data_IF_422511590712
#
_entry.id   IF_422511590712
#
_cell.length_a   1.000
_cell.length_b   1.000
_cell.length_c   1.000
_cell.angle_alpha   90.00
_cell.angle_beta   90.00
_cell.angle_gamma   90.00
#
_symmetry.space_group_name_H-M   'P 1'
#
loop_
_entity.id
_entity.type
_entity.pdbx_description
1 polymer ?
#
# COMPACT_ATOMS: atom_id res chain seq x y z
N UNK A 1 7.04 10.35 -0.86
CA UNK A 1 7.12 11.88 -0.76
C UNK A 1 8.47 11.82 -0.64
N UNK A 2 9.39 11.09 -0.39
CA UNK A 2 10.78 11.56 -0.06
C UNK A 2 11.65 11.51 -1.08
N UNK A 3 13.07 12.14 -0.83
CA UNK A 3 13.91 12.42 -1.84
C UNK A 3 14.57 11.19 -2.34
N UNK A 4 15.65 11.20 -3.00
CA UNK A 4 16.21 10.24 -3.76
C UNK A 4 17.60 9.55 -2.78
N UNK A 5 17.63 9.94 -1.56
CA UNK A 5 18.76 9.52 -0.21
C UNK A 5 17.79 8.39 -0.09
N UNK A 6 16.39 8.91 0.36
CA UNK A 6 15.66 7.54 0.78
C UNK A 6 15.41 6.57 -0.09
N UNK A 7 14.82 7.47 -1.65
CA UNK A 7 14.01 6.68 -2.84
C UNK A 7 14.96 6.96 -3.83
N UNK A 8 15.86 5.85 -4.22
CA UNK A 8 17.36 6.09 -4.12
C UNK A 8 16.70 6.38 -6.39
N UNK A 9 15.74 5.26 -6.79
CA UNK A 9 15.49 4.68 -8.41
C UNK A 9 14.08 5.04 -8.56
N UNK A 10 13.63 5.57 -7.75
CA UNK A 10 12.36 6.46 -7.93
C UNK A 10 12.09 7.16 -9.45
N UNK A 11 11.43 6.91 -10.19
CA UNK A 11 10.71 8.14 -10.82
C UNK A 11 10.09 9.37 -10.46
N UNK A 12 10.15 10.53 -11.22
CA UNK A 12 9.94 12.15 -10.33
C UNK A 12 8.63 11.58 -9.71
N UNK A 13 8.52 12.57 -8.90
CA UNK A 13 6.85 12.72 -8.41
C UNK A 13 6.08 12.87 -9.48
N UNK A 14 6.30 13.83 -10.42
CA UNK A 14 5.51 14.63 -11.67
C UNK A 14 4.89 12.91 -12.11
N UNK A 15 6.36 12.08 -12.62
CA UNK A 15 5.84 10.63 -13.60
C UNK A 15 4.77 10.02 -12.49
N UNK A 16 5.30 9.84 -11.43
CA UNK A 16 4.41 8.88 -10.31
C UNK A 16 2.69 9.01 -10.50
N UNK A 17 2.67 10.30 -9.74
CA UNK A 17 1.53 11.10 -9.88
C UNK A 17 0.74 10.83 -11.50
N UNK A 18 1.49 11.20 -12.86
CA UNK A 18 0.81 11.04 -13.51
C UNK A 18 0.15 9.42 -14.11
N UNK A 19 1.12 8.39 -13.76
CA UNK A 19 1.11 7.31 -13.97
C UNK A 19 -0.43 6.21 -13.51
N UNK A 20 -0.27 7.37 -11.68
CA UNK A 20 -1.48 6.91 -10.76
C UNK A 20 -2.83 7.58 -11.86
N UNK A 21 -2.61 8.88 -12.12
CA UNK A 21 -3.83 9.19 -12.56
C UNK A 21 -4.21 8.47 -14.04
N UNK A 22 -3.06 8.17 -14.93
CA UNK A 22 -3.76 7.21 -15.92
C UNK A 22 -4.53 5.85 -15.42
N UNK A 23 -3.75 5.32 -14.36
CA UNK A 23 -4.57 3.88 -14.65
C UNK A 23 -5.72 4.08 -13.49
N UNK A 24 -6.11 5.06 -12.79
CA UNK A 24 -7.20 5.39 -11.76
C UNK A 24 -8.21 5.95 -13.58
N UNK A 25 -8.10 6.56 -14.39
CA UNK A 25 -9.04 6.57 -15.45
C UNK A 25 -9.37 5.30 -16.57
N UNK A 26 -8.30 4.76 -16.19
CA UNK A 26 -8.57 3.59 -16.84
C UNK A 26 -9.03 2.11 -15.79
N UNK A 27 -8.88 2.19 -14.86
CA UNK A 27 -10.04 1.26 -14.39
C UNK A 27 -11.10 1.84 -13.31
N UNK A 28 -10.85 2.77 -12.95
CA UNK A 28 -11.77 3.32 -11.97
C UNK A 28 -11.04 4.54 -10.94
N UNK A 29 -11.37 5.35 -10.13
CA UNK A 29 -11.17 5.96 -8.99
C UNK A 29 -11.04 4.96 -7.43
N UNK A 30 -12.43 4.43 -7.20
CA UNK A 30 -12.63 3.35 -6.71
C UNK A 30 -11.68 2.41 -6.64
N UNK A 31 -11.13 1.77 -7.69
CA UNK A 31 -9.73 0.39 -7.74
C UNK A 31 -8.67 1.01 -8.10
N UNK A 32 -8.48 2.34 -7.68
CA UNK A 32 -7.17 2.96 -7.61
C UNK A 32 -7.22 3.52 -6.33
N UNK A 33 -6.50 3.07 -5.45
CA UNK A 33 -6.22 3.10 -3.60
C UNK A 33 -4.95 3.65 -3.83
N UNK A 34 -4.66 5.24 -3.04
CA UNK A 34 -3.61 5.82 -2.80
C UNK A 34 -2.47 5.00 -1.65
N UNK A 35 -1.50 4.83 -1.68
CA UNK A 35 -0.67 4.29 -0.12
C UNK A 35 0.34 5.33 0.24
N UNK A 36 -0.06 6.43 1.33
CA UNK A 36 1.35 7.12 2.10
C UNK A 36 1.84 6.40 2.91
N UNK A 37 2.53 5.56 2.50
CA UNK A 37 3.14 4.86 3.57
C UNK A 37 4.96 4.53 2.97
N UNK A 38 5.88 4.26 4.30
CA UNK A 38 5.49 4.91 4.98
C UNK A 38 5.70 6.38 5.61
N UNK A 39 5.02 6.83 6.49
CA UNK A 39 5.70 7.69 7.24
C UNK A 39 6.95 7.92 8.17
N UNK A 40 7.98 8.52 8.11
CA UNK A 40 9.03 8.43 8.39
C UNK A 40 9.28 10.03 8.99
N UNK A 41 9.78 9.92 10.47
CA UNK A 41 10.34 11.12 10.74
C UNK A 41 12.12 11.22 11.19
N UNK A 42 11.77 12.06 10.62
CA UNK A 42 13.78 13.07 10.97
C UNK A 42 13.45 14.32 11.62
N UNK A 43 14.78 14.99 11.80
CA UNK A 43 14.84 16.18 12.22
C UNK A 43 14.64 16.77 10.94
N UNK A 44 14.80 16.94 9.46
CA UNK A 44 14.36 17.07 8.51
C UNK A 44 12.82 17.03 7.88
N UNK A 45 12.31 15.76 7.94
CA UNK A 45 11.49 14.91 7.42
C UNK A 45 10.21 15.60 8.79
N UNK A 46 9.50 16.16 9.16
CA UNK A 46 8.69 16.65 10.70
C UNK A 46 6.95 16.27 9.64
N UNK A 47 6.95 16.37 11.14
CA UNK A 47 4.86 16.97 10.93
C UNK A 47 4.89 17.88 9.51
N UNK A 48 5.49 19.23 9.40
CA UNK A 48 5.31 20.00 8.60
C UNK A 48 5.64 19.69 6.87
N UNK A 49 6.58 19.43 7.11
CA UNK A 49 7.48 18.43 5.85
C UNK A 49 5.90 17.69 5.29
N UNK A 50 5.45 16.94 6.53
CA UNK A 50 4.03 15.64 5.63
C UNK A 50 3.61 16.15 5.41
N UNK A 51 2.83 17.49 6.21
CA UNK A 51 1.44 18.22 5.67
C UNK A 51 1.62 19.28 4.21
N UNK A 52 2.62 19.27 4.09
CA UNK A 52 2.87 20.11 2.93
C UNK A 52 3.43 19.22 1.29
N UNK A 53 3.77 18.05 1.55
CA UNK A 53 3.51 16.85 0.84
C UNK A 53 2.82 16.20 0.36
N UNK A 54 1.98 16.06 1.68
CA UNK A 54 1.14 15.41 1.38
C UNK A 54 -0.26 16.58 0.71
N UNK A 55 -0.31 17.45 1.09
CA UNK A 55 -1.18 18.43 0.55
C UNK A 55 -1.15 18.55 -0.68
N UNK A 56 0.32 18.94 -1.40
CA UNK A 56 0.60 18.69 -2.47
C UNK A 56 0.12 17.65 -3.37
N UNK A 57 0.11 16.20 -3.14
CA UNK A 57 0.05 15.10 -3.42
C UNK A 57 -1.52 14.75 -3.92
N UNK A 58 -1.84 14.77 -2.64
CA UNK A 58 -3.64 14.74 -2.55
C UNK A 58 -4.59 15.84 -3.49
N UNK A 59 -3.93 17.17 -3.79
CA UNK A 59 -4.28 18.42 -4.42
C UNK A 59 -4.29 17.67 -6.03
N UNK A 60 -3.36 16.73 -6.59
CA UNK A 60 -3.27 16.16 -7.57
C UNK A 60 -3.89 14.54 -7.93
N UNK A 61 -4.49 14.52 -6.79
CA UNK A 61 -5.07 13.05 -6.82
C UNK A 61 -6.71 13.26 -6.37
N UNK A 62 -6.97 14.10 -6.48
CA UNK A 62 -8.31 14.78 -6.52
C UNK A 62 -9.34 14.22 -7.45
N UNK A 63 -10.62 13.38 -7.07
CA UNK A 63 -10.72 12.78 -8.37
C UNK A 63 -9.96 11.45 -9.32
N UNK A 64 -9.41 11.13 -8.67
CA UNK A 64 -8.41 9.86 -8.88
C UNK A 64 -8.60 8.76 -8.16
N UNK A 65 -8.95 9.17 -6.84
CA UNK A 65 -8.75 8.11 -6.03
C UNK A 65 -9.83 8.64 -4.78
N UNK A 66 -10.74 7.82 -4.34
CA UNK A 66 -11.24 8.04 -2.58
C UNK A 66 -10.73 7.61 -1.67
N UNK A 67 -9.80 7.00 -1.76
CA UNK A 67 -9.33 6.73 -0.52
C UNK A 67 -7.03 6.49 -0.13
N UNK A 68 -6.89 6.99 0.37
CA UNK A 68 -5.61 7.02 1.13
C UNK A 68 -5.23 6.13 2.10
N UNK A 69 -4.35 5.21 2.33
CA UNK A 69 -3.74 4.35 3.44
C UNK A 69 -2.54 4.62 3.82
N UNK A 70 -2.85 4.78 5.47
CA UNK A 70 -1.08 5.53 6.33
C UNK A 70 -0.88 4.23 6.90
N UNK A 71 0.92 4.31 7.12
CA UNK A 71 1.35 3.45 8.30
C UNK A 71 2.21 4.34 7.98
N UNK A 72 2.91 4.13 9.78
CA UNK A 72 4.43 4.73 10.34
C UNK A 72 5.33 3.34 9.87
N UNK A 73 6.74 3.91 10.22
CA UNK A 73 7.52 3.03 9.78
C UNK A 73 7.71 1.83 10.39
N UNK A 74 7.59 0.54 10.50
CA UNK A 74 7.76 -1.02 11.22
C UNK A 74 9.54 -1.06 10.98
N UNK A 75 10.46 -1.35 12.02
CA UNK A 75 11.36 -1.25 11.70
C UNK A 75 12.08 -2.81 11.70
N UNK A 76 12.24 -3.38 10.43
CA UNK A 76 12.99 -4.81 10.48
C UNK A 76 14.18 -4.56 9.90
N UNK A 77 15.15 -6.07 10.60
CA UNK A 77 16.27 -6.10 10.46
C UNK A 77 17.20 -5.38 9.59
N UNK A 78 16.69 -5.44 7.69
CA UNK A 78 17.15 -5.07 6.56
C UNK A 78 16.82 -3.37 6.93
N UNK A 79 15.63 -3.18 7.03
CA UNK A 79 15.43 -1.72 6.93
C UNK A 79 16.24 -0.78 8.01
N UNK A 80 16.33 -1.19 9.31
CA UNK A 80 17.21 -1.05 10.41
C UNK A 80 18.73 -0.98 9.74
N UNK A 81 19.22 -1.54 8.93
CA UNK A 81 20.67 -1.51 8.59
C UNK A 81 20.82 -0.59 7.47
N UNK A 82 19.71 -0.69 6.50
CA UNK A 82 20.14 0.40 5.35
C UNK A 82 19.47 2.04 5.84
N UNK A 83 18.60 2.17 6.89
CA UNK A 83 18.45 3.13 7.76
C UNK A 83 19.45 4.00 8.56
N UNK A 84 20.26 3.16 8.71
CA UNK A 84 20.88 3.69 9.68
C UNK A 84 22.08 4.64 10.05
N UNK A 85 22.49 5.38 8.59
CA UNK A 85 22.68 6.74 8.29
C UNK A 85 21.76 7.49 8.44
N UNK A 86 20.20 7.34 8.40
CA UNK A 86 19.25 8.40 8.64
C UNK A 86 19.05 8.28 10.35
N UNK A 87 19.22 9.29 10.58
CA UNK A 87 18.68 9.71 12.20
C UNK A 87 17.69 9.55 12.12
N UNK A 88 16.69 8.57 12.47
CA UNK A 88 15.16 8.11 12.63
C UNK A 88 14.71 8.70 14.21
N UNK A 89 13.75 9.31 14.11
CA UNK A 89 13.10 10.32 15.43
C UNK A 89 12.33 8.33 15.86
N UNK A 90 11.92 8.41 16.96
CA UNK A 90 10.74 7.59 17.67
C UNK A 90 9.80 8.52 17.41
N UNK A 91 8.71 7.78 16.79
CA UNK A 91 7.14 8.45 16.86
C UNK A 91 6.42 7.74 17.93
N UNK A 92 6.06 8.53 18.78
CA UNK A 92 5.48 8.26 19.73
C UNK A 92 3.93 8.60 19.39
N UNK A 93 3.08 7.36 20.14
CA UNK A 93 1.76 7.48 19.77
C UNK A 93 0.76 9.06 19.61
N UNK A 94 1.24 10.38 20.73
CA UNK A 94 1.03 11.46 20.70
C UNK A 94 0.89 12.02 18.84
N UNK A 95 2.70 11.48 18.60
CA UNK A 95 3.14 12.20 17.50
C UNK A 95 1.98 11.80 16.42
N UNK A 96 2.03 10.58 16.91
CA UNK A 96 1.10 10.01 15.26
C UNK A 96 0.15 9.94 15.21
N UNK A 97 -0.73 10.31 16.46
CA UNK A 97 -2.22 10.80 16.44
C UNK A 97 -2.25 12.34 15.75
N UNK A 98 -1.27 13.23 15.99
CA UNK A 98 -0.86 14.70 15.58
C UNK A 98 -0.79 14.40 13.79
N UNK A 99 0.04 13.69 13.84
CA UNK A 99 0.07 14.11 12.50
C UNK A 99 -1.20 12.75 11.49
N UNK A 100 -1.73 12.39 11.85
CA UNK A 100 -2.65 11.68 11.72
C UNK A 100 -3.83 12.55 11.07
N UNK A 101 -4.18 13.48 12.55
CA UNK A 101 -5.10 14.14 12.70
C UNK A 101 -4.73 15.37 11.36
N UNK A 102 -3.68 15.56 11.10
CA UNK A 102 -2.85 16.46 9.85
C UNK A 102 -3.32 16.40 8.87
N UNK A 103 -3.00 14.78 8.89
CA UNK A 103 -3.20 14.01 7.07
C UNK A 103 -4.74 14.26 6.97
N UNK A 104 -5.53 14.16 8.20
CA UNK A 104 -7.20 13.59 7.80
C UNK A 104 -7.71 14.80 7.61
N UNK A 105 -7.50 15.85 8.23
CA UNK A 105 -8.13 17.44 7.72
C UNK A 105 -7.65 17.63 5.97
N UNK A 106 -6.51 17.63 5.87
CA UNK A 106 -6.28 17.82 4.59
C UNK A 106 -6.65 17.05 3.39
N UNK A 107 -6.86 15.63 3.45
CA UNK A 107 -7.32 15.07 3.08
C UNK A 107 -9.07 15.07 2.66
N UNK A 108 -9.75 15.24 3.25
CA UNK A 108 -10.91 15.91 3.64
C UNK A 108 -11.15 17.06 2.67
N UNK A 109 -10.51 17.67 2.75
CA UNK A 109 -10.22 19.08 1.69
C UNK A 109 -10.47 18.75 0.15
N UNK A 110 -9.95 17.54 -0.25
CA UNK A 110 -9.87 17.05 -1.36
C UNK A 110 -10.69 15.62 -1.56
N UNK A 111 -11.92 15.22 -0.92
CA UNK A 111 -12.69 13.78 -0.80
C UNK A 111 -11.99 13.02 -0.87
N UNK A 112 -10.59 12.90 -0.05
CA UNK A 112 -10.36 11.63 0.11
C UNK A 112 -10.34 11.24 1.91
N UNK A 113 -10.52 9.89 1.92
CA UNK A 113 -10.76 9.22 3.17
C UNK A 113 -9.26 8.29 3.33
N UNK A 114 -8.94 8.92 4.47
CA UNK A 114 -7.94 8.30 5.23
C UNK A 114 -8.32 6.52 6.16
N UNK A 115 -7.50 5.49 6.15
CA UNK A 115 -7.33 4.54 6.58
C UNK A 115 -5.98 4.36 6.86
N UNK A 116 -5.63 3.24 8.37
CA UNK A 116 -4.78 2.70 8.42
C UNK A 116 -4.01 1.35 8.47
N UNK A 117 -3.66 0.74 7.53
CA UNK A 117 -3.27 -0.26 7.57
C UNK A 117 -2.45 -0.95 8.90
N UNK A 118 -3.30 -2.02 9.33
CA UNK A 118 -2.28 -3.09 10.70
C UNK A 118 -1.79 -1.83 11.30
N UNK A 119 -2.42 -0.81 11.91
CA UNK A 119 -2.09 -0.22 13.36
C UNK A 119 -2.47 -0.02 14.59
N UNK A 120 -1.50 -1.25 15.53
CA UNK A 120 -1.85 -1.51 16.70
C UNK A 120 -3.18 0.12 17.60
N UNK A 121 -2.65 0.96 17.33
CA UNK A 121 -3.22 2.09 17.67
C UNK A 121 -4.54 2.76 17.03
N UNK A 122 -5.34 3.02 17.85
CA UNK A 122 -6.39 3.63 17.84
C UNK A 122 -6.69 5.05 16.98
N UNK A 123 -6.39 5.18 15.63
CA UNK A 123 -6.94 6.78 14.95
C UNK A 123 -8.34 7.09 15.15
N UNK A 124 -9.12 6.44 15.72
CA UNK A 124 -10.74 6.29 15.53
C UNK A 124 -10.99 8.10 16.05
N UNK A 125 -10.26 8.84 17.33
CA UNK A 125 -10.41 10.15 17.57
C UNK A 125 -10.03 11.05 16.60
N UNK A 126 -9.55 10.57 15.42
CA UNK A 126 -8.96 11.45 14.80
C UNK A 126 -10.23 11.43 13.17
N UNK A 127 -10.61 10.62 13.73
CA UNK A 127 -11.52 10.20 12.15
C UNK A 127 -11.58 9.19 11.71
N UNK A 128 -10.09 8.27 11.49
CA UNK A 128 -9.77 7.49 10.45
C UNK A 128 -9.72 5.93 11.50
N UNK A 129 -10.49 5.64 10.12
CA UNK A 129 -10.61 3.85 10.59
C UNK A 129 -9.60 3.08 10.38
N UNK A 130 -9.17 1.60 10.58
CA UNK A 130 -8.58 0.58 9.94
C UNK A 130 -8.72 0.14 9.19
N UNK A 131 -8.33 0.39 7.63
CA UNK A 131 -8.62 -0.43 6.70
C UNK A 131 -8.69 -1.81 6.31
N UNK A 132 -8.63 -1.86 5.14
CA UNK A 132 -8.12 -3.37 4.11
C UNK A 132 -7.53 -2.87 3.40
N UNK A 133 -6.23 -3.58 3.21
CA UNK A 133 -5.68 -3.02 1.31
C UNK A 133 -6.05 -4.29 0.33
N UNK A 134 -6.93 -5.31 1.28
CA UNK A 134 -7.51 -6.36 -0.03
C UNK A 134 -9.18 -6.11 1.32
N UNK A 135 -10.06 -5.59 0.31
CA UNK A 135 -11.25 -5.15 1.16
C UNK A 135 -12.20 -5.67 0.79
N UNK A 136 -13.35 -6.65 1.14
CA UNK A 136 -14.39 -7.76 1.04
C UNK A 136 -15.75 -6.61 0.42
N UNK A 137 -15.49 -5.31 1.36
CA UNK A 137 -16.54 -4.08 1.23
C UNK A 137 -16.20 -3.48 -0.05
N UNK A 138 -15.37 -3.29 -0.52
CA UNK A 138 -14.92 -2.50 -1.87
C UNK A 138 -15.07 -3.58 -3.08
N UNK A 139 -14.46 -4.49 -2.84
CA UNK A 139 -14.45 -5.39 -3.75
C UNK A 139 -16.18 -6.03 -4.10
N UNK A 140 -16.99 -6.54 -3.33
CA UNK A 140 -18.27 -6.27 -3.25
C UNK A 140 -18.98 -5.26 -4.00
N UNK A 141 -18.40 -4.14 -3.88
CA UNK A 141 -19.10 -2.92 -4.59
C UNK A 141 -18.49 -2.78 -5.95
N UNK A 142 -17.57 -3.20 -6.43
CA UNK A 142 -16.76 -3.24 -7.47
C UNK A 142 -17.37 -4.17 -8.01
N UNK A 143 -18.02 -5.50 -7.79
CA UNK A 143 -18.05 -7.22 -8.40
C UNK A 143 -19.88 -6.48 -8.58
N UNK A 144 -20.55 -5.79 -7.94
CA UNK A 144 -22.07 -5.87 -7.53
C UNK A 144 -22.45 -6.65 -7.41
N UNK A 145 -21.79 -7.46 -6.29
CA UNK A 145 -22.45 -8.55 -5.76
C UNK A 145 -22.11 -8.67 -4.04
N UNK A 146 -23.08 -9.58 -3.37
CA UNK A 146 -22.04 -9.55 -1.82
C UNK A 146 -21.22 -11.05 -1.90
N UNK A 147 -19.83 -10.45 -1.64
CA UNK A 147 -18.73 -11.44 -1.41
C UNK A 147 -18.79 -12.23 -0.11
N UNK A 148 -18.30 -13.15 0.09
CA UNK A 148 -18.26 -13.94 1.56
C UNK A 148 -16.53 -14.60 1.22
N UNK A 149 -15.49 -13.57 1.88
CA UNK A 149 -14.18 -14.33 1.32
C UNK A 149 -13.90 -13.94 2.98
N UNK A 150 -12.79 -14.95 3.95
CA UNK A 150 -12.74 -15.33 4.85
C UNK A 150 -11.64 -14.13 5.30
N UNK A 151 -10.88 -14.11 6.40
CA UNK A 151 -9.64 -13.29 6.27
C UNK A 151 -8.31 -14.63 6.26
N UNK A 152 -6.97 -13.69 5.84
CA UNK A 152 -6.20 -14.62 5.25
C UNK A 152 -5.61 -14.49 6.42
N UNK A 153 -5.22 -15.95 6.91
CA UNK A 153 -4.60 -16.69 7.85
C UNK A 153 -3.29 -16.11 7.94
N UNK A 154 -2.68 -15.86 6.75
CA UNK A 154 -1.29 -15.34 6.82
C UNK A 154 -0.94 -13.92 6.95
N UNK A 155 -2.18 -13.01 7.34
CA UNK A 155 -1.68 -11.91 7.27
C UNK A 155 -1.82 -11.46 9.27
N UNK A 156 -1.11 -10.46 9.37
CA UNK A 156 -0.87 -10.46 10.51
C UNK A 156 -2.36 -10.24 11.63
N UNK A 157 -2.71 -10.86 12.73
CA UNK A 157 -3.64 -10.60 13.65
C UNK A 157 -4.56 -9.29 13.71
N UNK A 158 -3.80 -8.40 13.60
CA UNK A 158 -5.06 -6.93 13.78
C UNK A 158 -5.07 -6.61 12.11
N UNK A 159 -4.70 -7.07 10.93
CA UNK A 159 -5.00 -7.24 9.79
C UNK A 159 -6.05 -7.81 9.59
N UNK A 160 -7.25 -6.63 8.62
CA UNK A 160 -8.62 -6.94 8.10
C UNK A 160 -8.30 -7.57 7.00
N UNK A 161 -7.87 -7.78 6.10
CA UNK A 161 -7.67 -8.60 4.61
C UNK A 161 -7.94 -9.34 4.49
N UNK A 162 -8.89 -9.47 3.92
CA UNK A 162 -9.38 -11.10 2.79
C UNK A 162 -8.42 -12.11 2.46
N UNK A 163 -8.49 -12.95 1.87
CA UNK A 163 -7.31 -14.07 1.65
C UNK A 163 -7.32 -13.48 -0.10
N UNK A 164 -5.77 -13.49 -0.20
CA UNK A 164 -5.68 -13.08 -1.71
C UNK A 164 -4.57 -13.73 -2.38
N UNK A 165 -4.51 -13.59 -3.43
CA UNK A 165 -2.74 -14.06 -4.42
C UNK A 165 -2.30 -13.22 -4.76
N UNK A 166 -0.49 -13.10 -4.01
CA UNK A 166 0.35 -12.06 -4.18
C UNK A 166 0.81 -12.39 -5.57
N UNK A 167 1.01 -11.26 -6.75
CA UNK A 167 1.55 -11.68 -7.88
C UNK A 167 2.73 -11.11 -7.61
N UNK A 168 3.32 -10.49 -6.72
CA UNK A 168 4.82 -9.89 -6.26
C UNK A 168 6.08 -10.73 -6.02
N UNK A 169 7.14 -11.06 -5.48
CA UNK A 169 7.98 -11.16 -5.24
C UNK A 169 9.04 -10.40 -4.92
N UNK A 170 9.79 -10.94 -3.40
CA UNK A 170 11.02 -10.24 -3.35
C UNK A 170 12.33 -10.25 -3.89
N UNK A 171 12.87 -9.14 -3.56
CA UNK A 171 14.31 -8.97 -4.38
C UNK A 171 13.82 -8.81 -6.24
N UNK A 172 12.66 -7.91 -6.26
CA UNK A 172 12.48 -7.73 -8.26
C UNK A 172 12.39 -6.16 -7.84
N UNK A 173 11.70 -5.72 -7.22
CA UNK A 173 11.64 -3.95 -7.35
C UNK A 173 12.97 -3.09 -7.72
N UNK A 174 13.13 -2.69 -8.59
CA UNK A 174 14.43 -1.58 -9.00
C UNK A 174 14.56 -0.31 -8.04
N UNK A 175 13.59 -0.04 -7.75
CA UNK A 175 13.83 1.22 -6.66
C UNK A 175 14.26 1.57 -6.03
N UNK A 176 14.72 0.40 -4.94
CA UNK A 176 16.29 1.00 -3.94
C UNK A 176 15.60 1.60 -2.82
N UNK A 177 14.42 1.60 -2.44
CA UNK A 177 14.08 2.31 -1.00
C UNK A 177 14.74 2.07 -0.37
N UNK A 178 14.97 2.80 1.07
CA UNK A 178 15.86 2.27 2.13
C UNK A 178 14.82 1.73 3.44
N UNK A 179 13.46 1.97 3.57
CA UNK A 179 12.58 1.74 4.50
C UNK A 179 12.26 0.26 3.87
N UNK A 180 12.46 -0.51 2.52
CA UNK A 180 11.88 -1.30 1.47
C UNK A 180 12.21 -2.96 2.41
N UNK A 181 11.46 -3.52 3.40
CA UNK A 181 11.21 -4.99 3.52
C UNK A 181 11.57 -6.00 2.19
N UNK A 182 10.91 -5.75 1.67
CA UNK A 182 11.04 -7.11 0.05
C UNK A 182 11.90 -7.14 -0.47
N UNK A 183 12.40 -5.88 -0.83
CA UNK A 183 14.08 -5.93 -1.40
C UNK A 183 15.36 -6.62 -0.26
N UNK A 184 15.58 -7.27 -0.29
CA UNK A 184 16.95 -7.47 0.80
C UNK A 184 18.00 -7.88 0.53
N UNK A 185 18.31 -7.55 -0.09
CA UNK A 185 19.90 -8.14 -1.47
C UNK A 185 19.87 -7.14 -2.69
N UNK A 186 20.33 -6.06 -2.43
CA UNK A 186 20.69 -5.00 -3.69
C UNK A 186 21.39 -5.92 -4.90
N UNK A 187 22.16 -7.20 -4.21
CA UNK A 187 22.78 -7.90 -5.43
C UNK A 187 21.75 -9.42 -5.95
N UNK A 188 20.97 -9.29 -5.25
CA UNK A 188 19.75 -10.60 -5.37
C UNK A 188 18.79 -9.67 -6.60
N UNK A 189 18.21 -8.49 -6.42
CA UNK A 189 17.63 -7.22 -7.03
C UNK A 189 17.87 -7.27 -8.54
N UNK A 190 19.23 -7.11 -8.63
CA UNK A 190 19.92 -6.80 -9.64
C UNK A 190 20.44 -7.97 -10.62
N UNK A 191 20.56 -9.31 -10.31
CA UNK A 191 20.29 -10.43 -10.85
C UNK A 191 18.95 -11.09 -11.31
N UNK A 192 17.58 -10.67 -10.49
CA UNK A 192 16.48 -10.83 -10.86
C UNK A 192 15.90 -9.83 -11.72
N UNK A 193 16.59 -8.28 -11.59
CA UNK A 193 16.53 -8.07 -13.22
C UNK A 193 16.64 -7.84 -14.18
N UNK A 194 17.88 -8.96 -14.75
CA UNK A 194 18.56 -9.48 -15.70
C UNK A 194 17.63 -10.41 -16.53
N UNK A 195 16.89 -11.69 -15.11
CA UNK A 195 16.45 -12.35 -15.53
C UNK A 195 14.89 -11.90 -15.84
N UNK A 196 14.40 -10.76 -15.97
CA UNK A 196 13.13 -10.49 -16.24
C UNK A 196 13.02 -10.67 -17.85
N UNK A 197 12.01 -11.68 -18.29
CA UNK A 197 11.60 -11.82 -19.62
C UNK A 197 9.97 -11.71 -19.79
N UNK A 198 9.49 -10.26 -20.70
CA UNK A 198 8.31 -10.26 -20.63
C UNK A 198 7.41 -11.29 -21.26
N UNK A 199 8.19 -12.37 -22.17
CA UNK A 199 7.68 -13.10 -22.71
C UNK A 199 7.40 -14.80 -22.17
N UNK A 200 7.98 -14.68 -20.52
CA UNK A 200 7.97 -15.67 -19.62
C UNK A 200 6.47 -15.71 -19.14
N UNK A 201 5.76 -16.62 -18.15
CA UNK A 201 4.59 -16.90 -17.79
C UNK A 201 5.15 -16.39 -15.70
N UNK A 202 6.39 -16.00 -15.84
CA UNK A 202 6.74 -15.78 -14.60
C UNK A 202 7.22 -14.34 -14.35
N UNK A 203 7.37 -13.56 -13.14
CA UNK A 203 7.49 -12.05 -12.88
C UNK A 203 9.17 -11.95 -13.22
N UNK A 204 9.61 -13.50 -12.77
CA UNK A 204 11.51 -13.24 -13.18
C UNK A 204 11.82 -14.79 -13.58
N UNK A 205 12.41 -15.21 -14.66
CA UNK A 205 13.14 -16.40 -14.75
C UNK A 205 11.86 -16.74 -15.22
N UNK A 206 12.12 -17.82 -15.60
CA UNK A 206 11.49 -19.05 -16.92
C UNK A 206 11.15 -19.71 -15.68
N UNK A 207 10.41 -20.65 -16.05
CA UNK A 207 9.69 -22.42 -15.93
C UNK A 207 11.32 -22.93 -16.23
N UNK A 208 11.88 -23.76 -14.86
CA UNK A 208 12.87 -24.79 -15.15
C UNK A 208 12.33 -26.36 -15.04
N UNK A 209 12.89 -27.24 -15.85
CA UNK A 209 12.77 -28.46 -15.99
C UNK A 209 12.50 -29.15 -15.01
N UNK A 210 12.96 -28.69 -13.68
CA UNK A 210 12.68 -29.38 -12.31
C UNK A 210 11.48 -28.71 -11.80
N UNK A 211 11.04 -27.44 -12.39
CA UNK A 211 9.62 -26.89 -11.75
C UNK A 211 8.71 -27.86 -11.88
N UNK A 212 7.32 -27.50 -10.65
CA UNK A 212 6.15 -28.47 -10.27
C UNK A 212 5.24 -27.67 -10.68
N UNK A 213 4.63 -27.32 -11.39
CA UNK A 213 3.29 -26.85 -11.62
C UNK A 213 1.90 -27.47 -11.18
N UNK A 214 1.56 -26.42 -10.43
CA UNK A 214 0.17 -27.36 -10.16
C UNK A 214 -0.77 -26.38 -10.52
N UNK A 215 -2.42 -26.61 -11.21
CA UNK A 215 -3.64 -25.86 -10.77
C UNK A 215 -3.69 -25.81 -9.11
N UNK A 216 -4.35 -24.36 -9.58
CA UNK A 216 -4.92 -23.90 -8.26
C UNK A 216 -6.50 -24.12 -8.07
N UNK A 217 -6.93 -24.88 -7.25
CA UNK A 217 -8.21 -24.82 -7.45
C UNK A 217 -9.58 -23.80 -6.83
N UNK A 218 -9.69 -22.99 -7.97
CA UNK A 218 -10.21 -21.44 -7.45
C UNK A 218 -12.10 -21.78 -7.43
N UNK A 219 -12.59 -21.28 -6.27
CA UNK A 219 -13.51 -21.13 -6.05
C UNK A 219 -14.10 -19.88 -6.09
N UNK A 220 -15.64 -19.63 -6.51
CA UNK A 220 -16.32 -18.36 -6.51
C UNK A 220 -16.59 -18.21 -4.84
N UNK A 221 -16.19 -16.98 -4.45
CA UNK A 221 -16.83 -16.20 -3.47
C UNK A 221 -18.04 -15.75 -3.45
N UNK A 222 -18.63 -15.52 -4.78
CA UNK A 222 -19.90 -14.73 -4.99
C UNK A 222 -20.68 -15.36 -3.72
N UNK A 223 -21.57 -14.71 -2.71
CA UNK A 223 -22.41 -15.22 -1.88
C UNK A 223 -23.96 -15.05 -2.90
N UNK A 224 -24.94 -16.09 -3.02
CA UNK A 224 -25.52 -16.45 -4.13
C UNK A 224 -27.44 -16.50 -3.09
N UNK A 225 -27.08 -16.28 -1.37
CA UNK A 225 -28.15 -16.16 -0.67
C UNK A 225 -28.77 -14.66 -0.84
N UNK A 226 -29.96 -15.23 -1.13
CA UNK A 226 -30.62 -13.51 -1.22
C UNK A 226 -30.93 -12.91 0.17
N UNK A 227 -30.53 -11.94 0.09
CA UNK A 227 -30.75 -10.34 0.58
C UNK A 227 -31.95 -10.17 0.73
N UNK A 228 -32.98 -10.29 1.46
CA UNK A 228 -33.99 -9.84 1.29
C UNK A 228 -34.14 -8.34 2.31
N UNK A 229 -34.15 -7.27 1.14
CA UNK A 229 -34.23 -6.25 1.59
C UNK A 229 -35.77 -5.78 2.13
N UNK A 230 -35.90 -6.14 3.33
CA UNK A 230 -37.07 -5.28 4.22
C UNK A 230 -36.99 -4.36 4.72
N UNK A 231 -37.05 -3.22 3.20
CA UNK A 231 -37.55 -1.76 3.39
C UNK A 231 -39.03 -1.76 4.14
N UNK A 232 -38.72 -0.89 5.58
CA UNK A 232 -39.94 -0.32 5.82
C UNK A 232 -40.10 0.98 5.81
#
# INVERSE_FOLDING_TARGET
PYDNKIERYLPSKKEIINSFRILSRTIGKEKTIWRYDPIILTKEIDTAYHALNFELIASKLEGYTDRCIISFLDLYQKSERNMKQIKLETIKNTKMLEIAAILSKIADKYHIKIETCSEHMDFSPVGIEQGKCIDDRLLSKIVGQPLSIKKDINQREICGCVTSIDIGAYNTCGHGCLYCYANYSDTAVKNNFLKHDPASPMLVGNIEPEDRITERKMVSYLNKQQVLNFCD
#
